data_IF_467151037232
#
_entry.id   IF_467151037232
#
_cell.length_a   1.000
_cell.length_b   1.000
_cell.length_c   1.000
_cell.angle_alpha   90.00
_cell.angle_beta   90.00
_cell.angle_gamma   90.00
#
_symmetry.space_group_name_H-M   'P 1'
#
loop_
_entity.id
_entity.type
_entity.pdbx_description
1 polymer ?
#
# COMPACT_ATOMS: atom_id res chain seq x y z
N UNK A 1 -26.94 17.32 -16.19
CA UNK A 1 -26.05 16.06 -16.22
C UNK A 1 -24.56 17.09 -15.39
N UNK A 2 -24.14 16.86 -14.11
CA UNK A 2 -23.00 17.19 -14.37
C UNK A 2 -21.68 15.97 -13.63
N UNK A 3 -20.27 16.04 -14.31
CA UNK A 3 -19.26 15.27 -13.96
C UNK A 3 -18.33 15.43 -13.65
N UNK A 4 -18.01 14.91 -12.38
CA UNK A 4 -16.98 15.20 -11.83
C UNK A 4 -15.47 14.10 -12.30
N UNK A 5 -14.60 14.79 -12.90
CA UNK A 5 -13.72 14.04 -13.77
C UNK A 5 -12.58 14.33 -12.54
N UNK A 6 -11.90 13.34 -12.14
CA UNK A 6 -10.72 13.68 -10.89
C UNK A 6 -9.20 12.27 -11.08
N UNK A 7 -8.29 12.93 -12.21
CA UNK A 7 -6.73 12.38 -12.27
C UNK A 7 -5.91 12.30 -11.22
N UNK A 8 -5.58 10.73 -10.49
CA UNK A 8 -4.81 11.33 -9.57
C UNK A 8 -3.67 10.19 -9.92
N UNK A 9 -2.17 10.52 -9.20
CA UNK A 9 -1.26 9.65 -9.43
C UNK A 9 -1.67 8.85 -7.75
N UNK A 10 -1.51 7.99 -7.93
CA UNK A 10 -1.59 6.96 -6.29
C UNK A 10 -0.45 5.79 -6.10
N UNK A 11 0.37 5.47 -4.99
CA UNK A 11 1.65 4.63 -5.11
C UNK A 11 0.84 4.14 -3.45
N UNK A 12 1.54 2.99 -3.80
CA UNK A 12 1.55 1.83 -2.46
C UNK A 12 2.70 2.98 -1.42
N UNK A 13 2.88 2.14 -0.39
CA UNK A 13 3.82 2.39 0.43
C UNK A 13 5.01 1.43 -0.26
N UNK A 14 6.04 1.86 0.40
CA UNK A 14 7.34 0.85 0.16
C UNK A 14 7.47 -0.18 1.33
N UNK A 15 7.95 -1.34 0.59
CA UNK A 15 8.00 -1.88 1.77
C UNK A 15 9.59 -1.47 2.83
N UNK A 16 10.11 -1.78 4.19
CA UNK A 16 10.95 -1.67 4.84
C UNK A 16 12.14 -2.46 4.17
N UNK A 17 13.33 -2.02 4.63
CA UNK A 17 14.14 -2.62 4.63
C UNK A 17 14.39 -4.21 5.78
N UNK A 18 15.19 -5.10 5.44
CA UNK A 18 15.57 -6.00 6.45
C UNK A 18 16.87 -5.65 7.31
N UNK A 19 17.17 -5.85 8.37
CA UNK A 19 18.04 -5.95 9.12
C UNK A 19 19.49 -6.97 9.14
N UNK A 20 20.73 -6.57 9.21
CA UNK A 20 21.87 -7.78 9.77
C UNK A 20 21.83 -7.49 11.05
N UNK A 21 22.15 -8.57 11.90
CA UNK A 21 22.28 -8.08 13.54
C UNK A 21 22.29 -9.78 13.42
N UNK A 22 23.11 -9.67 15.15
CA UNK A 22 23.92 -10.96 15.74
C UNK A 22 23.65 -10.87 17.05
N UNK A 23 22.80 -11.83 17.81
CA UNK A 23 23.19 -12.19 18.93
C UNK A 23 24.12 -13.64 19.55
N UNK A 24 24.65 -12.77 20.75
CA UNK A 24 25.53 -13.91 21.06
C UNK A 24 24.82 -14.84 22.34
N UNK A 25 23.94 -15.84 21.78
CA UNK A 25 23.64 -16.89 22.68
C UNK A 25 24.22 -18.28 23.21
N UNK A 26 24.69 -18.57 24.28
CA UNK A 26 25.29 -19.51 24.80
C UNK A 26 26.46 -20.15 24.00
N UNK A 27 27.41 -18.79 24.10
CA UNK A 27 28.67 -18.95 23.25
C UNK A 27 28.53 -19.24 21.96
N UNK A 28 27.54 -18.93 21.35
CA UNK A 28 27.03 -19.47 19.90
C UNK A 28 26.70 -17.79 19.31
N UNK A 29 27.33 -17.26 18.15
CA UNK A 29 26.75 -16.45 17.67
C UNK A 29 25.43 -16.44 16.74
N UNK A 30 24.09 -15.93 16.71
CA UNK A 30 23.05 -16.27 15.66
C UNK A 30 22.46 -15.04 15.14
N UNK A 31 21.92 -14.90 14.20
CA UNK A 31 20.93 -14.47 13.47
C UNK A 31 20.33 -13.93 14.02
N UNK A 32 20.07 -12.50 14.08
CA UNK A 32 18.87 -11.78 14.64
C UNK A 32 18.09 -10.57 14.40
N UNK A 33 18.59 -10.52 12.94
CA UNK A 33 18.07 -9.62 12.31
C UNK A 33 16.51 -9.84 11.53
N UNK A 34 15.84 -8.09 11.92
CA UNK A 34 13.86 -8.16 11.76
C UNK A 34 13.93 -8.03 10.29
N UNK A 35 12.98 -8.78 9.26
CA UNK A 35 12.29 -8.09 8.68
C UNK A 35 11.84 -6.82 8.20
N UNK A 36 11.45 -6.10 7.34
CA UNK A 36 11.12 -5.13 7.14
C UNK A 36 9.45 -5.38 7.13
N UNK A 37 8.73 -4.30 7.72
CA UNK A 37 6.98 -3.84 7.18
C UNK A 37 7.17 -3.92 5.57
N UNK A 38 5.68 -4.48 5.85
CA UNK A 38 5.40 -4.19 4.17
C UNK A 38 4.51 -2.82 4.19
N UNK A 39 4.58 -2.30 2.83
CA UNK A 39 3.94 -0.94 2.59
C UNK A 39 2.75 -1.27 2.72
N UNK A 40 1.76 0.27 3.15
CA UNK A 40 0.18 -0.02 2.98
C UNK A 40 -0.32 0.14 1.08
N UNK A 41 -1.23 -0.45 0.93
CA UNK A 41 -1.92 -0.38 -0.34
C UNK A 41 -2.66 0.76 -0.07
N UNK A 42 -3.43 0.83 -2.05
CA UNK A 42 -4.35 1.60 -2.01
C UNK A 42 -5.64 1.11 -1.81
N UNK A 43 -6.53 1.68 -1.24
CA UNK A 43 -8.02 1.04 -1.49
C UNK A 43 -8.90 2.04 -1.54
N UNK A 44 -9.97 2.11 -2.48
CA UNK A 44 -10.95 3.04 -2.53
C UNK A 44 -12.37 2.32 -1.92
N UNK A 45 -12.96 2.68 -1.36
CA UNK A 45 -13.76 2.78 -0.62
C UNK A 45 -15.35 3.37 -1.24
N UNK A 46 -16.27 2.76 -0.68
CA UNK A 46 -17.44 3.67 -1.39
C UNK A 46 -18.11 4.26 -0.10
N UNK A 47 -18.30 6.05 -0.12
CA UNK A 47 -18.73 5.94 1.03
C UNK A 47 -20.25 7.03 0.83
N UNK A 48 -21.32 6.25 1.10
CA UNK A 48 -22.73 6.19 0.86
C UNK A 48 -22.95 8.30 1.08
N UNK A 49 -22.75 8.64 2.13
CA UNK A 49 -22.88 9.96 2.36
C UNK A 49 -22.10 11.31 1.76
N UNK A 50 -21.20 11.13 0.88
CA UNK A 50 -20.69 11.57 -0.19
C UNK A 50 -21.27 12.31 -1.28
N UNK A 51 -21.34 12.85 -1.78
CA UNK A 51 -22.53 13.32 -2.92
C UNK A 51 -21.45 13.96 -4.41
N UNK A 52 -20.40 13.78 -3.85
CA UNK A 52 -19.31 14.23 -5.28
C UNK A 52 -18.26 13.89 -5.02
N UNK A 53 -17.46 14.68 -5.79
CA UNK A 53 -15.61 14.40 -5.59
C UNK A 53 -14.92 15.22 -5.15
N UNK A 54 -15.35 16.48 -4.37
CA UNK A 54 -14.88 17.58 -4.37
C UNK A 54 -14.13 17.52 -2.83
N UNK A 55 -13.94 16.15 -1.90
CA UNK A 55 -13.01 16.10 -1.54
C UNK A 55 -11.78 15.76 -1.73
N UNK A 56 -11.62 15.45 -2.95
CA UNK A 56 -10.37 15.10 -3.61
C UNK A 56 -10.11 15.53 -5.06
N UNK A 57 -8.25 16.52 -4.38
CA UNK A 57 -8.36 17.68 -5.40
C UNK A 57 -7.21 16.53 -6.78
N UNK A 58 -7.63 17.20 -7.72
CA UNK A 58 -7.59 17.21 -8.84
C UNK A 58 -5.83 16.52 -9.51
N UNK A 59 -5.41 16.20 -9.99
CA UNK A 59 -3.51 16.27 -9.97
C UNK A 59 -2.76 16.29 -8.88
N UNK A 60 -3.40 15.24 -7.88
CA UNK A 60 -2.70 15.40 -6.90
C UNK A 60 -2.09 13.89 -6.93
N UNK A 61 -0.95 13.43 -6.23
CA UNK A 61 0.20 12.76 -5.83
C UNK A 61 -0.18 12.29 -4.55
N UNK A 62 -0.79 10.76 -3.97
CA UNK A 62 -1.62 10.14 -2.90
C UNK A 62 -0.58 9.19 -2.82
N UNK A 63 -0.06 9.31 -1.25
CA UNK A 63 0.71 7.75 -1.53
C UNK A 63 0.43 7.19 -0.06
N UNK A 64 0.45 5.70 -0.03
CA UNK A 64 0.39 4.90 1.27
C UNK A 64 1.61 5.34 1.99
N UNK A 65 1.06 4.90 3.44
CA UNK A 65 2.81 4.77 4.37
C UNK A 65 3.28 3.60 3.76
N UNK A 66 4.84 4.10 4.12
CA UNK A 66 5.82 2.69 4.09
C UNK A 66 6.44 2.16 4.96
N UNK A 67 6.41 0.65 5.13
CA UNK A 67 6.66 -0.07 6.29
C UNK A 67 8.01 0.26 6.58
N UNK A 68 7.89 -0.04 7.54
CA UNK A 68 9.60 0.42 8.97
C UNK A 68 10.32 -0.66 8.62
N UNK A 69 11.59 -0.16 9.15
CA UNK A 69 12.94 -1.21 9.12
C UNK A 69 12.78 -2.07 10.08
N UNK A 70 13.63 -3.30 9.48
CA UNK A 70 13.73 -4.16 10.77
C UNK A 70 14.72 -3.89 11.37
N UNK A 71 14.80 -4.24 12.70
CA UNK A 71 15.95 -3.87 13.66
C UNK A 71 16.39 -5.30 14.73
N UNK A 72 17.39 -5.12 15.07
CA UNK A 72 18.17 -6.32 15.99
C UNK A 72 16.75 -6.78 16.75
N UNK A 73 17.68 -7.89 17.37
CA UNK A 73 16.94 -8.57 18.59
C UNK A 73 15.29 -9.23 17.88
N UNK A 74 15.09 -9.67 16.23
CA UNK A 74 14.46 -10.44 15.88
C UNK A 74 12.53 -9.59 15.93
N UNK A 75 13.54 -7.77 16.01
CA UNK A 75 12.39 -7.13 16.02
C UNK A 75 11.83 -6.86 14.29
N UNK A 76 10.72 -7.18 13.76
CA UNK A 76 10.37 -6.89 12.73
C UNK A 76 9.97 -5.13 12.51
N UNK A 77 10.04 -4.86 11.37
CA UNK A 77 9.08 -3.30 11.22
C UNK A 77 7.74 -3.36 11.30
N UNK A 78 7.30 -2.19 11.75
CA UNK A 78 6.04 -2.08 11.38
C UNK A 78 5.25 -1.74 9.80
N UNK A 79 4.05 -2.47 10.02
CA UNK A 79 3.59 -1.91 8.18
C UNK A 79 2.98 -1.01 7.92
N UNK A 80 3.17 -0.59 7.22
CA UNK A 80 2.13 0.89 6.54
C UNK A 80 1.00 0.63 6.37
N UNK A 81 0.36 1.48 6.61
CA UNK A 81 -1.24 1.83 6.60
C UNK A 81 -1.38 2.14 5.46
N UNK A 82 -2.26 1.27 4.72
CA UNK A 82 -2.99 1.50 3.35
C UNK A 82 -3.83 3.01 3.55
N UNK A 83 -3.64 3.73 2.04
CA UNK A 83 -4.30 4.75 1.64
C UNK A 83 -5.50 4.46 1.65
N UNK A 84 -7.06 4.90 1.77
CA UNK A 84 -8.12 4.85 1.46
C UNK A 84 -8.81 6.19 1.03
N UNK A 85 -9.14 5.71 -0.43
CA UNK A 85 -9.55 6.43 -1.00
C UNK A 85 -11.01 7.06 -0.92
N UNK A 86 -11.86 7.57 -0.37
CA UNK A 86 -13.53 7.69 -0.02
C UNK A 86 -14.00 8.17 -1.82
N UNK A 87 -14.83 7.24 -1.83
CA UNK A 87 -15.69 7.88 -3.33
C UNK A 87 -17.10 7.75 -2.88
N UNK A 88 -18.17 8.61 -3.59
CA UNK A 88 -19.36 8.32 -3.55
C UNK A 88 -20.07 6.94 -4.40
N UNK A 89 -21.06 6.43 -4.37
CA UNK A 89 -21.58 5.22 -4.89
C UNK A 89 -21.98 5.96 -6.47
N UNK A 90 -21.33 5.02 -6.94
CA UNK A 90 -21.52 4.96 -8.58
C UNK A 90 -20.45 5.92 -9.29
N UNK A 91 -19.33 5.63 -8.47
CA UNK A 91 -18.14 6.46 -9.20
C UNK A 91 -17.62 5.03 -9.64
N UNK A 92 -17.35 5.85 -10.88
CA UNK A 92 -16.05 4.78 -12.08
C UNK A 92 -14.63 5.05 -11.80
N UNK A 93 -14.00 3.71 -11.97
CA UNK A 93 -12.50 3.95 -11.70
C UNK A 93 -12.01 3.96 -12.47
N UNK A 94 -10.88 4.17 -13.78
CA UNK A 94 -10.01 4.19 -14.42
C UNK A 94 -8.88 3.76 -14.03
N UNK A 95 -7.80 3.17 -14.91
CA UNK A 95 -6.66 2.59 -14.89
C UNK A 95 -5.96 2.59 -15.94
N UNK A 96 -4.88 3.65 -16.55
CA UNK A 96 -4.57 3.25 -17.55
C UNK A 96 -5.29 3.62 -18.89
N UNK A 97 -7.00 4.29 -18.68
CA UNK A 97 -7.86 4.45 -19.38
C UNK A 97 -8.52 3.72 -19.79
N UNK A 98 -8.35 2.54 -18.74
CA UNK A 98 -9.57 1.29 -18.92
C UNK A 98 -10.45 1.49 -18.00
N UNK A 99 -11.17 1.06 -17.75
CA UNK A 99 -12.54 0.96 -16.70
C UNK A 99 -12.48 -0.17 -15.66
N UNK A 100 -11.32 0.04 -14.59
CA UNK A 100 -11.31 -1.10 -13.62
C UNK A 100 -12.45 -1.66 -12.64
N UNK A 101 -13.22 -0.68 -12.50
CA UNK A 101 -14.53 -0.80 -11.37
C UNK A 101 -15.53 0.18 -11.96
N UNK A 102 -16.43 -0.38 -11.62
CA UNK A 102 -17.85 0.74 -11.73
C UNK A 102 -18.95 0.62 -10.19
N UNK A 103 -18.52 1.31 -9.32
CA UNK A 103 -18.53 1.36 -8.13
C UNK A 103 -19.90 1.32 -7.35
N UNK A 104 -20.59 0.68 -8.15
CA UNK A 104 -22.38 0.67 -7.40
C UNK A 104 -22.99 -0.08 -5.85
N UNK A 105 -22.35 -0.71 -5.42
CA UNK A 105 -22.64 -1.10 -4.19
C UNK A 105 -22.38 -0.22 -3.06
N UNK A 106 -23.41 -0.49 -2.06
CA UNK A 106 -23.07 0.38 -1.25
C UNK A 106 -21.75 0.43 0.07
N UNK A 107 -21.27 -0.78 0.16
CA UNK A 107 -20.76 -1.08 0.97
C UNK A 107 -19.20 -1.34 0.40
N UNK A 108 -18.80 -1.52 -0.82
CA UNK A 108 -17.91 -2.15 -1.85
C UNK A 108 -16.63 -1.46 -1.17
N UNK A 109 -15.31 -2.09 -1.31
CA UNK A 109 -14.07 -1.82 -1.40
C UNK A 109 -13.14 -2.37 -2.33
N UNK A 110 -12.49 -1.86 -3.13
CA UNK A 110 -11.41 -2.60 -4.04
C UNK A 110 -9.61 -2.01 -3.55
N UNK A 111 -9.13 -3.12 -3.35
CA UNK A 111 -7.55 -2.90 -3.25
C UNK A 111 -7.12 -2.59 -4.64
N UNK A 112 -7.16 -1.37 -5.32
CA UNK A 112 -6.71 -0.64 -6.11
C UNK A 112 -4.89 -1.11 -6.42
N UNK A 113 -3.89 -1.11 -5.19
CA UNK A 113 -2.34 -1.28 -5.22
C UNK A 113 -1.92 -2.11 -4.07
N UNK A 114 -1.81 -3.21 -3.92
CA UNK A 114 -0.97 -4.11 -2.69
C UNK A 114 0.14 -3.49 -2.67
N UNK A 115 0.12 -3.34 -1.20
CA UNK A 115 1.42 -2.38 -0.43
C UNK A 115 2.75 -3.40 -0.94
N UNK A 116 3.70 -2.59 -0.89
CA UNK A 116 5.07 -3.42 -0.91
C UNK A 116 5.55 -4.33 -0.05
N UNK A 117 6.04 -4.86 -0.24
CA UNK A 117 6.56 -6.08 0.39
C UNK A 117 8.02 -5.46 0.94
N UNK A 118 8.00 -5.82 2.24
CA UNK A 118 9.29 -5.80 3.46
C UNK A 118 10.41 -6.98 2.70
N UNK A 119 11.75 -6.30 3.24
CA UNK A 119 12.75 -6.88 2.59
C UNK A 119 13.29 -8.09 4.25
N UNK A 120 13.76 -8.90 3.85
CA UNK A 120 13.97 -10.22 5.32
C UNK A 120 14.79 -10.05 5.27
N UNK A 121 14.87 -9.82 6.94
CA UNK A 121 15.87 -9.56 7.88
C UNK A 121 16.85 -11.23 7.41
N UNK A 122 18.12 -11.25 8.10
CA UNK A 122 18.98 -12.12 7.83
C UNK A 122 18.55 -13.41 8.90
N UNK A 123 17.70 -13.04 10.00
CA UNK A 123 17.46 -14.10 10.71
C UNK A 123 16.25 -15.31 9.70
N UNK A 124 15.55 -14.38 8.88
CA UNK A 124 14.55 -14.95 7.77
C UNK A 124 15.56 -15.97 6.52
N UNK A 125 16.81 -15.59 6.48
CA UNK A 125 17.41 -15.84 5.52
C UNK A 125 18.41 -16.77 5.68
N UNK A 126 18.50 -17.34 6.96
CA UNK A 126 19.45 -18.74 7.23
C UNK A 126 18.94 -19.86 6.59
N UNK A 127 19.47 -20.68 6.66
CA UNK A 127 19.65 -21.62 5.91
C UNK A 127 20.67 -22.66 6.53
N UNK A 128 20.85 -23.54 6.00
CA UNK A 128 21.67 -24.97 6.31
C UNK A 128 22.83 -24.82 5.77
N UNK A 129 22.77 -24.16 4.65
CA UNK A 129 24.09 -23.60 3.56
C UNK A 129 24.82 -22.26 4.35
N UNK A 130 23.91 -21.36 4.57
CA UNK A 130 24.44 -20.47 5.06
C UNK A 130 23.69 -19.80 6.76
N UNK A 131 24.13 -21.00 8.28
CA UNK A 131 23.48 -20.58 9.03
C UNK A 131 23.83 -18.77 9.63
N UNK A 132 24.69 -18.66 9.27
CA UNK A 132 25.23 -17.24 9.67
C UNK A 132 25.10 -15.59 8.28
N UNK A 133 24.10 -15.47 7.86
CA UNK A 133 24.05 -14.45 6.73
C UNK A 133 24.49 -13.32 7.10
N UNK A 134 25.09 -12.56 6.81
CA UNK A 134 25.90 -11.44 6.41
C UNK A 134 24.80 -10.50 6.01
N UNK A 135 23.68 -10.77 5.26
CA UNK A 135 23.12 -10.12 4.31
C UNK A 135 21.42 -9.77 4.49
N UNK A 136 21.08 -8.83 4.32
CA UNK A 136 19.37 -8.73 4.23
C UNK A 136 19.21 -8.29 2.93
N UNK A 137 17.71 -8.29 2.69
CA UNK A 137 16.77 -7.71 1.62
C UNK A 137 16.70 -6.29 1.66
N UNK A 138 16.86 -5.12 0.96
CA UNK A 138 15.81 -4.28 0.80
C UNK A 138 14.22 -4.00 0.34
N UNK A 139 13.43 -3.51 1.26
CA UNK A 139 12.08 -3.51 0.74
C UNK A 139 11.91 -3.81 -1.08
N UNK A 140 10.47 -3.83 -1.06
CA UNK A 140 10.59 -3.78 -2.59
C UNK A 140 9.91 -2.12 -2.81
N UNK A 141 10.14 -1.64 -3.80
CA UNK A 141 9.80 -0.25 -4.00
C UNK A 141 8.24 0.06 -4.87
N UNK A 142 7.88 1.72 -4.18
CA UNK A 142 6.61 1.62 -4.52
C UNK A 142 5.98 1.71 -5.80
N UNK A 143 5.08 0.93 -6.00
CA UNK A 143 4.24 0.59 -7.20
C UNK A 143 3.23 1.71 -7.11
N UNK A 144 3.16 2.47 -8.95
CA UNK A 144 2.81 3.95 -8.96
C UNK A 144 1.61 3.51 -10.31
N UNK A 145 0.52 3.94 -9.78
CA UNK A 145 -0.72 3.78 -10.99
C UNK A 145 -1.40 5.28 -10.76
N UNK A 146 -1.55 5.51 -12.11
CA UNK A 146 -2.50 6.58 -13.10
C UNK A 146 -3.97 6.17 -13.28
N UNK A 147 -4.53 7.01 -12.07
CA UNK A 147 -6.20 6.70 -11.97
C UNK A 147 -6.91 7.87 -12.37
N UNK A 148 -8.36 7.55 -12.76
CA UNK A 148 -9.27 8.53 -13.43
C UNK A 148 -10.54 8.33 -12.24
N UNK A 149 -11.02 9.18 -11.61
CA UNK A 149 -12.29 9.20 -11.08
C UNK A 149 -13.48 9.84 -11.77
N UNK A 150 -14.68 9.06 -12.29
CA UNK A 150 -15.78 9.92 -12.80
C UNK A 150 -16.83 9.39 -11.80
N UNK A 151 -17.19 10.92 -12.14
CA UNK A 151 -18.61 10.79 -10.86
C UNK A 151 -19.69 11.59 -11.70
N UNK A 152 -20.60 10.63 -12.34
CA UNK A 152 -21.77 11.70 -12.34
C UNK A 152 -23.04 12.00 -11.43
N UNK A 153 -23.30 13.40 -11.87
CA UNK A 153 -24.24 13.21 -11.24
C UNK A 153 -25.88 13.79 -11.73
N UNK A 154 -26.24 13.41 -11.27
CA UNK A 154 -27.96 13.38 -12.27
C UNK A 154 -28.58 14.36 -11.27
N UNK A 155 -29.44 15.33 -12.01
CA UNK A 155 -30.34 16.04 -11.43
C UNK A 155 -31.37 15.33 -12.18
N UNK A 156 -31.80 14.68 -10.76
CA UNK A 156 -32.79 13.56 -11.13
C UNK A 156 -34.22 14.34 -10.90
N UNK A 157 -34.81 14.20 -12.16
CA UNK A 157 -36.59 14.50 -11.83
C UNK A 157 -37.19 13.60 -11.68
N UNK A 158 -37.04 12.16 -11.40
CA UNK A 158 -37.74 11.59 -11.49
C UNK A 158 -38.72 10.85 -10.04
#
# INVERSE_FOLDING_TARGET
>A
MFVDEINLSVSSGAGGPGSVSFNNLNSKTKPSGGSGGHGGGVIISVNQELNDLSHVMSNSSLKAENGGPGNKNFQNGTHGQNLIIEVPKGTQVFVDNEMYADLHNDDSSYELIQGSRGGRGNYELLSKRNPNPQICEQGEKRNLLDIKLIFSIYSDIS
#
